data_IF_080335299283
#
_entry.id   IF_080335299283
#
_cell.length_a   1.000
_cell.length_b   1.000
_cell.length_c   1.000
_cell.angle_alpha   90.00
_cell.angle_beta   90.00
_cell.angle_gamma   90.00
#
_symmetry.space_group_name_H-M   'P 1'
#
loop_
_entity.id
_entity.type
_entity.pdbx_description
1 polymer ?
#
# COMPACT_ATOMS: atom_id res chain seq x y z
N UNK A 1 4.56 -3.62 -14.82
CA UNK A 1 3.38 -4.17 -14.14
C UNK A 1 3.50 -3.64 -12.51
N UNK A 2 2.85 -3.34 -11.78
CA UNK A 2 3.03 -3.27 -10.11
C UNK A 2 2.25 -4.44 -9.55
N UNK A 3 3.22 -4.80 -8.41
CA UNK A 3 2.63 -6.15 -7.84
C UNK A 3 1.99 -5.63 -6.72
N UNK A 4 0.81 -6.45 -5.93
CA UNK A 4 0.01 -6.15 -5.05
C UNK A 4 0.35 -6.93 -3.74
N UNK A 5 0.76 -6.34 -2.73
CA UNK A 5 1.14 -7.07 -1.87
C UNK A 5 -0.04 -6.94 -0.45
N UNK A 6 -0.49 -7.87 0.14
CA UNK A 6 -1.67 -7.63 1.51
C UNK A 6 -1.10 -8.49 2.52
N UNK A 7 -0.34 -7.47 3.49
CA UNK A 7 0.76 -8.17 4.99
C UNK A 7 -0.30 -8.77 5.38
N UNK A 8 -1.79 -8.17 6.08
CA UNK A 8 -2.07 -9.16 7.31
C UNK A 8 -2.52 -10.47 6.39
N UNK A 9 -3.51 -10.15 5.31
CA UNK A 9 -3.91 -11.76 4.41
C UNK A 9 -2.64 -12.52 4.84
N UNK A 10 -1.80 -12.40 4.16
CA UNK A 10 0.02 -12.78 4.30
C UNK A 10 0.12 -13.73 5.56
N UNK A 11 -0.04 -12.71 6.45
CA UNK A 11 0.11 -13.73 7.89
C UNK A 11 -0.63 -14.05 8.25
N UNK A 12 -1.98 -14.02 8.39
CA UNK A 12 -3.07 -14.86 8.86
C UNK A 12 -3.28 -16.54 8.22
N UNK A 13 -2.50 -16.32 7.06
CA UNK A 13 -2.33 -17.60 6.51
C UNK A 13 -1.49 -18.13 5.86
N UNK A 14 -0.72 -17.75 7.01
CA UNK A 14 1.16 -18.18 6.23
C UNK A 14 1.42 -18.43 5.64
N UNK A 15 0.89 -17.15 4.97
CA UNK A 15 2.30 -17.51 3.33
C UNK A 15 3.28 -16.60 3.30
N UNK A 16 4.03 -16.32 4.57
CA UNK A 16 5.23 -15.86 4.67
C UNK A 16 4.95 -14.28 4.50
N UNK A 17 6.81 -13.88 4.31
CA UNK A 17 7.00 -12.21 4.02
C UNK A 17 7.02 -11.96 2.76
N UNK A 18 6.27 -10.86 2.19
CA UNK A 18 6.83 -10.89 1.01
C UNK A 18 8.02 -9.82 1.15
N UNK A 19 8.87 -10.74 0.01
CA UNK A 19 10.24 -10.16 0.18
C UNK A 19 10.33 -8.49 -1.08
N UNK A 20 9.70 -7.58 -0.49
CA UNK A 20 9.66 -6.74 -1.12
C UNK A 20 11.22 -5.90 -1.87
N UNK A 21 12.21 -5.26 -0.73
CA UNK A 21 13.02 -5.26 -1.09
C UNK A 21 13.55 -5.70 -2.53
N UNK A 22 13.26 -7.24 -2.80
CA UNK A 22 13.94 -7.72 -3.92
C UNK A 22 13.30 -7.54 -5.38
N UNK A 23 11.98 -6.98 -5.03
CA UNK A 23 11.21 -6.96 -6.19
C UNK A 23 11.84 -4.79 -5.89
N UNK A 24 11.49 -4.31 -5.39
CA UNK A 24 12.32 -2.69 -5.40
C UNK A 24 13.84 -2.81 -5.83
N UNK A 25 14.89 -3.47 -5.75
CA UNK A 25 15.67 -3.53 -6.18
C UNK A 25 16.07 -3.78 -8.16
N UNK A 26 14.72 -4.27 -8.22
CA UNK A 26 14.62 -4.72 -9.67
C UNK A 26 13.51 -3.51 -10.28
N UNK A 27 13.41 -2.48 -9.71
CA UNK A 27 12.28 -1.37 -9.99
C UNK A 27 11.10 -1.62 -10.30
N UNK A 28 10.65 -2.63 -9.57
CA UNK A 28 8.81 -3.27 -9.66
C UNK A 28 8.79 -2.48 -8.89
N UNK A 29 7.03 -2.22 -9.20
CA UNK A 29 6.32 -1.18 -8.29
C UNK A 29 5.87 -1.97 -7.30
N UNK A 30 5.33 -1.57 -6.14
CA UNK A 30 4.42 -2.39 -5.13
C UNK A 30 3.40 -1.53 -4.88
N UNK A 31 2.33 -2.08 -4.52
CA UNK A 31 1.15 -1.36 -4.36
C UNK A 31 0.41 -2.13 -2.56
N UNK A 32 -0.30 -1.78 -2.00
CA UNK A 32 -0.97 -2.20 -1.19
C UNK A 32 -2.13 -2.79 -1.26
N UNK A 33 -2.91 -3.93 -1.15
CA UNK A 33 -4.49 -4.39 -0.67
C UNK A 33 -4.52 -5.17 0.35
N UNK A 34 -5.86 -5.18 0.73
CA UNK A 34 -6.06 -6.20 1.92
C UNK A 34 -6.41 -7.20 2.01
N UNK A 35 -6.73 -7.83 0.32
CA UNK A 35 -7.45 -8.92 0.30
C UNK A 35 -8.70 -8.69 1.19
N UNK A 36 -9.74 -10.12 1.01
CA UNK A 36 -11.13 -10.08 1.28
C UNK A 36 -10.83 -10.01 2.47
N UNK A 37 -11.96 -9.51 3.48
CA UNK A 37 -12.62 -9.79 5.14
C UNK A 37 -12.34 -10.80 5.87
N UNK A 38 -12.09 -11.89 4.84
CA UNK A 38 -11.94 -13.19 5.38
C UNK A 38 -10.56 -13.79 5.70
N UNK A 39 -10.00 -12.84 5.40
CA UNK A 39 -8.30 -12.93 5.81
C UNK A 39 -7.67 -11.81 6.02
N UNK A 40 -7.72 -10.94 5.62
CA UNK A 40 -7.20 -9.49 5.90
C UNK A 40 -8.25 -8.59 7.04
N UNK A 41 -9.12 -9.11 7.22
CA UNK A 41 -9.80 -8.58 8.32
C UNK A 41 -11.24 -7.55 8.15
N UNK A 42 -10.16 -6.14 7.35
CA UNK A 42 -10.73 -4.84 7.30
C UNK A 42 -10.48 -4.46 5.81
N UNK A 43 -11.63 -3.63 5.28
CA UNK A 43 -11.21 -3.09 3.79
C UNK A 43 -10.19 -1.72 4.33
N UNK A 44 -9.92 -1.28 5.44
CA UNK A 44 -8.82 -0.04 5.70
C UNK A 44 -7.42 -0.39 5.59
N UNK A 45 -6.86 0.49 4.26
CA UNK A 45 -5.42 0.55 3.51
C UNK A 45 -4.80 1.05 4.55
N UNK A 46 -5.56 1.48 5.81
CA UNK A 46 -4.38 2.33 6.65
C UNK A 46 -3.63 0.86 7.76
N UNK A 47 -4.76 -0.09 7.72
CA UNK A 47 -4.31 -1.26 8.99
C UNK A 47 -3.26 -2.01 7.85
N UNK A 48 -3.27 -2.41 6.62
CA UNK A 48 -2.03 -2.82 5.43
C UNK A 48 -0.84 -1.89 5.93
N UNK A 49 -1.16 -0.60 5.93
CA UNK A 49 0.40 0.22 5.83
C UNK A 49 1.07 0.16 7.16
N UNK A 50 0.09 0.15 8.13
CA UNK A 50 0.79 -0.16 9.55
C UNK A 50 1.35 -1.86 9.48
N UNK A 51 0.59 -2.17 9.09
CA UNK A 51 1.24 -3.89 8.94
C UNK A 51 2.47 -4.11 8.30
N UNK A 52 2.21 -3.11 7.09
CA UNK A 52 3.84 -3.74 5.72
C UNK A 52 4.77 -2.85 6.91
N UNK A 53 4.33 -1.55 7.02
CA UNK A 53 5.82 -1.46 8.49
C UNK A 53 6.08 -2.52 9.83
N UNK A 54 5.27 -3.05 10.49
CA UNK A 54 5.50 -3.92 11.35
C UNK A 54 6.26 -4.96 11.60
N UNK A 55 5.35 -5.81 9.78
CA UNK A 55 5.63 -7.02 9.68
C UNK A 55 6.79 -7.13 8.74
N UNK A 56 7.13 -6.30 7.82
CA UNK A 56 7.86 -6.17 6.35
C UNK A 56 9.12 -5.54 6.42
N UNK A 57 9.23 -4.67 7.87
CA UNK A 57 10.25 -3.18 7.91
C UNK A 57 10.27 -2.44 6.97
N UNK A 58 9.18 -2.05 6.20
CA UNK A 58 9.02 -0.71 5.59
C UNK A 58 9.12 0.49 5.84
N UNK A 59 9.91 1.01 5.33
CA UNK A 59 9.24 3.03 5.95
C UNK A 59 8.13 3.48 5.49
N UNK A 60 7.80 4.04 6.69
CA UNK A 60 6.25 4.47 6.45
C UNK A 60 6.32 5.82 4.88
N UNK A 61 7.27 6.22 4.17
CA UNK A 61 6.92 7.31 3.09
C UNK A 61 7.12 6.06 1.94
N UNK A 62 7.47 5.11 2.11
CA UNK A 62 7.38 4.13 1.37
C UNK A 62 6.55 3.33 1.14
N UNK A 63 5.77 2.58 2.74
CA UNK A 63 4.53 2.51 2.44
C UNK A 63 3.36 3.64 2.24
N UNK A 64 3.37 4.85 1.94
CA UNK A 64 2.59 5.69 1.80
C UNK A 64 2.28 5.63 0.52
N UNK A 65 3.98 6.20 -0.18
CA UNK A 65 3.90 5.60 -1.59
C UNK A 65 2.74 4.50 -1.92
N UNK A 66 3.13 3.18 -1.35
CA UNK A 66 2.49 2.22 -1.92
C UNK A 66 0.84 2.50 -2.04
N UNK A 67 0.73 2.66 -0.86
CA UNK A 67 -1.02 2.74 -0.22
C UNK A 67 -2.09 3.61 -1.71
N UNK A 68 -0.87 4.75 -1.83
CA UNK A 68 -1.48 6.11 -3.02
C UNK A 68 -1.14 5.63 -4.24
N UNK A 69 0.00 5.79 -4.53
CA UNK A 69 0.73 6.27 -6.33
C UNK A 69 0.63 4.31 -6.84
N UNK A 70 0.80 3.48 -5.89
CA UNK A 70 1.10 2.49 -6.03
C UNK A 70 -0.15 1.51 -6.21
N UNK A 71 -1.18 1.71 -5.51
CA UNK A 71 -2.76 1.74 -5.72
C UNK A 71 -2.91 2.20 -7.05
N UNK A 72 -3.08 3.63 -7.67
CA UNK A 72 -3.50 3.94 -8.72
C UNK A 72 -2.95 3.15 -10.04
N UNK A 73 -1.61 2.69 -10.13
CA UNK A 73 -1.20 2.22 -10.92
C UNK A 73 -1.63 0.75 -11.20
N UNK A 74 -2.07 0.37 -9.84
CA UNK A 74 -2.43 -1.18 -9.66
C UNK A 74 -3.71 -1.45 -10.21
N UNK A 75 -4.51 -0.58 -10.13
CA UNK A 75 -6.12 -0.32 -10.78
C UNK A 75 -6.10 0.55 -11.84
N UNK A 76 -4.85 1.10 -12.53
CA UNK A 76 -5.42 1.68 -14.13
C UNK A 76 -5.98 2.93 -13.94
N UNK A 77 -5.97 3.58 -12.56
CA UNK A 77 -6.47 4.86 -12.62
C UNK A 77 -5.35 6.40 -12.81
N UNK A 78 -5.84 7.36 -13.21
CA UNK A 78 -5.17 8.38 -13.87
C UNK A 78 -4.57 8.84 -12.03
N UNK A 79 -3.54 9.39 -12.17
CA UNK A 79 -2.51 9.36 -10.61
C UNK A 79 -3.09 10.44 -9.74
N UNK A 80 -3.90 10.55 -8.73
CA UNK A 80 -4.78 11.42 -7.82
C UNK A 80 -3.93 11.46 -6.36
N UNK A 81 -3.34 12.32 -6.13
CA UNK A 81 -3.38 12.57 -4.38
C UNK A 81 -1.30 12.94 -4.69
N UNK A 82 -1.51 13.86 -5.97
CA UNK A 82 0.21 14.39 -5.43
C UNK A 82 -0.61 15.49 -4.82
N UNK A 83 0.07 16.72 -4.01
CA UNK A 83 -0.27 17.83 -3.55
C UNK A 83 0.67 18.99 -3.50
N UNK A 84 0.25 20.32 -4.33
CA UNK A 84 1.15 21.21 -4.61
C UNK A 84 0.53 22.54 -4.06
N UNK A 85 1.25 23.54 -4.08
CA UNK A 85 0.84 24.54 -4.04
C UNK A 85 -0.22 25.26 -5.03
N UNK A 86 -1.46 25.84 -4.57
CA UNK A 86 -2.44 26.15 -5.57
C UNK A 86 -3.56 24.89 -5.66
N UNK A 87 -3.56 23.55 -5.47
CA UNK A 87 -4.38 22.60 -5.59
C UNK A 87 -5.72 23.01 -4.29
N UNK A 88 -6.39 22.30 -4.26
CA UNK A 88 -8.10 22.62 -3.80
C UNK A 88 -7.74 22.08 -2.47
N UNK A 89 -7.43 22.28 -1.09
CA UNK A 89 -7.54 21.67 0.17
C UNK A 89 -8.38 21.16 0.73
N UNK A 90 -9.59 20.98 0.62
CA UNK A 90 -11.28 20.69 0.63
C UNK A 90 -10.95 18.89 -0.23
N UNK A 91 -10.24 18.38 -1.00
CA UNK A 91 -9.75 17.18 -1.52
C UNK A 91 -8.98 16.59 -0.91
N UNK A 92 -8.35 17.23 0.58
CA UNK A 92 -7.31 16.63 1.01
C UNK A 92 -7.93 15.60 1.80
N UNK A 93 -7.42 13.87 1.94
CA UNK A 93 -7.72 13.47 3.34
C UNK A 93 -7.02 13.31 4.23
N UNK A 94 -6.87 13.38 5.45
CA UNK A 94 -6.45 13.24 6.74
C UNK A 94 -6.57 12.24 7.43
N UNK A 95 -5.36 10.88 7.10
CA UNK A 95 -5.63 9.95 7.94
C UNK A 95 -5.46 9.89 9.60
N UNK A 96 -6.56 9.61 10.37
CA UNK A 96 -6.56 9.82 11.44
C UNK A 96 -6.14 8.33 12.51
#
# INVERSE_FOLDING_TARGET
>A
MPVVTCPRSNHHLHCGAFPWALYARHGVEVALGTDSVASGESLEIHDEALAAVNLLGVDLRQVVRWAVKGGYKATRHETEGTWARGDDFSRLSVWA
#
